data_IF_247383347690
#
_entry.id   IF_247383347690
#
_cell.length_a   1.000
_cell.length_b   1.000
_cell.length_c   1.000
_cell.angle_alpha   90.00
_cell.angle_beta   90.00
_cell.angle_gamma   90.00
#
_symmetry.space_group_name_H-M   'P 1'
#
loop_
_entity.id
_entity.type
_entity.pdbx_description
1 polymer ?
#
# COMPACT_ATOMS: atom_id res chain seq x y z
N UNK A 1 15.53 -37.27 30.98
CA UNK A 1 14.68 -37.06 29.96
C UNK A 1 14.25 -35.70 30.17
N UNK A 2 12.86 -35.41 31.25
CA UNK A 2 12.00 -34.38 31.13
C UNK A 2 12.96 -33.17 30.39
N UNK A 3 14.21 -32.43 31.25
CA UNK A 3 14.81 -31.20 31.15
C UNK A 3 15.61 -31.44 29.80
N UNK A 4 16.08 -32.12 29.21
CA UNK A 4 15.99 -32.41 27.82
C UNK A 4 15.34 -31.65 26.77
N UNK A 5 14.34 -32.67 27.20
CA UNK A 5 13.28 -32.27 25.77
C UNK A 5 12.56 -30.98 26.30
N UNK A 6 13.06 -30.50 26.97
CA UNK A 6 12.46 -28.65 27.24
C UNK A 6 13.28 -27.99 26.71
N UNK A 7 14.50 -27.74 26.70
CA UNK A 7 15.92 -27.93 26.18
C UNK A 7 15.68 -27.96 24.93
N UNK A 8 15.85 -28.65 24.36
CA UNK A 8 15.19 -29.15 22.96
C UNK A 8 13.86 -28.76 22.42
N UNK A 9 13.04 -28.65 22.56
CA UNK A 9 11.75 -27.69 22.37
C UNK A 9 12.31 -26.26 22.46
N UNK A 10 12.74 -25.59 23.14
CA UNK A 10 12.96 -24.25 23.76
C UNK A 10 13.81 -23.89 22.25
N UNK A 11 14.83 -24.77 21.92
CA UNK A 11 15.93 -24.59 20.68
C UNK A 11 15.10 -24.46 19.30
N UNK A 12 13.97 -25.16 19.17
CA UNK A 12 13.36 -25.59 18.28
C UNK A 12 12.44 -24.01 17.86
N UNK A 13 12.15 -23.74 19.22
CA UNK A 13 11.15 -22.57 19.17
C UNK A 13 12.53 -21.32 18.84
N UNK A 14 13.41 -20.77 19.21
CA UNK A 14 14.16 -19.85 18.92
C UNK A 14 14.90 -20.10 17.41
N UNK A 15 14.76 -21.38 16.87
CA UNK A 15 15.63 -21.42 15.51
C UNK A 15 14.39 -20.81 14.55
N UNK A 16 13.42 -20.76 14.92
CA UNK A 16 12.25 -20.75 13.91
C UNK A 16 12.57 -19.18 13.16
N UNK A 17 13.33 -19.50 11.87
CA UNK A 17 13.56 -18.55 10.95
C UNK A 17 12.38 -17.26 10.84
N UNK A 18 12.71 -15.78 11.03
CA UNK A 18 12.15 -14.78 11.28
C UNK A 18 10.89 -15.14 10.27
N UNK A 19 9.71 -14.80 10.14
CA UNK A 19 8.61 -15.19 9.34
C UNK A 19 8.72 -13.88 8.45
N UNK A 20 9.09 -13.87 7.09
CA UNK A 20 8.91 -12.87 6.51
C UNK A 20 7.72 -12.39 6.31
N UNK A 21 7.83 -10.91 6.93
CA UNK A 21 6.72 -10.17 7.10
C UNK A 21 7.05 -9.29 5.86
N UNK A 22 5.89 -9.35 5.04
CA UNK A 22 5.89 -9.04 3.74
C UNK A 22 5.38 -7.26 3.84
N UNK A 23 5.87 -6.77 3.66
CA UNK A 23 5.36 -4.91 3.75
C UNK A 23 4.07 -4.76 3.03
N UNK A 24 2.99 -4.02 3.89
CA UNK A 24 1.81 -3.70 3.52
C UNK A 24 1.15 -2.59 3.00
N UNK A 25 1.16 -2.99 1.66
CA UNK A 25 0.56 -1.38 0.78
C UNK A 25 -0.95 -1.17 0.53
N UNK A 26 -0.97 -0.19 0.67
CA UNK A 26 -2.75 0.24 0.15
C UNK A 26 -2.99 0.08 -1.01
N UNK A 27 -3.29 -0.19 -1.64
CA UNK A 27 -3.80 0.25 -2.96
C UNK A 27 -5.62 0.92 -3.05
N UNK A 28 -5.52 2.46 -3.54
CA UNK A 28 -6.63 3.32 -3.72
C UNK A 28 -7.18 3.57 -4.71
N UNK A 29 -8.04 3.29 -4.96
CA UNK A 29 -8.79 3.64 -6.41
C UNK A 29 -9.57 4.94 -5.89
N UNK A 30 -9.51 5.73 -7.26
CA UNK A 30 -10.58 7.24 -6.67
C UNK A 30 -12.01 6.71 -7.41
N UNK A 31 -12.14 5.44 -8.39
CA UNK A 31 -13.25 5.08 -8.59
C UNK A 31 -12.90 3.38 -9.37
N UNK A 32 -13.92 3.05 -10.01
CA UNK A 32 -13.72 1.99 -10.73
C UNK A 32 -13.94 2.29 -12.80
N UNK A 33 -12.78 2.40 -12.78
CA UNK A 33 -12.78 2.64 -14.63
C UNK A 33 -12.20 1.60 -14.90
N UNK A 34 -11.92 1.09 -16.07
CA UNK A 34 -11.36 0.14 -16.47
C UNK A 34 -9.39 0.37 -16.85
N UNK A 35 -9.62 1.72 -17.29
CA UNK A 35 -7.54 2.06 -17.21
C UNK A 35 -7.67 1.84 -15.59
N UNK A 36 -7.77 1.81 -14.69
CA UNK A 36 -7.78 2.26 -13.31
C UNK A 36 -7.48 0.74 -12.86
N UNK A 37 -8.14 -0.37 -13.55
CA UNK A 37 -8.38 -2.04 -12.96
C UNK A 37 -6.72 -2.10 -13.84
N UNK A 38 -6.67 -1.63 -14.71
CA UNK A 38 -5.66 -2.32 -15.78
C UNK A 38 -4.45 -1.77 -15.26
N UNK A 39 -4.64 -0.39 -14.84
CA UNK A 39 -2.83 -0.29 -13.62
C UNK A 39 -2.67 -0.93 -12.75
N UNK A 40 -3.72 -0.84 -11.86
CA UNK A 40 -3.70 -2.26 -10.97
C UNK A 40 -3.53 -3.31 -10.84
N UNK A 41 -3.58 -3.87 -12.14
CA UNK A 41 -3.50 -5.10 -12.53
C UNK A 41 -2.09 -5.26 -12.54
N UNK A 42 -1.40 -4.05 -13.96
CA UNK A 42 0.00 -4.04 -13.91
C UNK A 42 0.78 -4.26 -12.76
N UNK A 43 0.46 -3.47 -11.54
CA UNK A 43 0.99 -3.13 -10.56
C UNK A 43 0.82 -4.18 -9.69
N UNK A 44 -0.19 -4.82 -9.27
CA UNK A 44 -0.14 -6.42 -8.67
C UNK A 44 0.96 -7.92 -9.59
N UNK A 45 0.94 -7.55 -11.14
CA UNK A 45 1.76 -8.80 -11.56
C UNK A 45 3.45 -8.07 -11.38
N UNK A 46 3.77 -7.18 -11.69
CA UNK A 46 5.36 -6.90 -11.32
C UNK A 46 5.73 -7.18 -9.75
N UNK A 47 4.44 -6.66 -8.55
CA UNK A 47 5.13 -6.98 -7.29
C UNK A 47 4.87 -8.37 -6.89
N UNK A 48 3.96 -9.01 -7.45
CA UNK A 48 3.95 -10.70 -7.41
C UNK A 48 3.54 -10.66 -5.97
N UNK A 49 4.56 -11.71 -5.10
CA UNK A 49 4.33 -11.97 -3.79
C UNK A 49 5.19 -11.27 -2.89
N UNK A 50 5.76 -10.42 -3.32
CA UNK A 50 6.62 -9.47 -2.48
C UNK A 50 5.87 -8.93 -1.21
N UNK A 51 5.03 -8.08 -1.99
CA UNK A 51 3.94 -7.12 -0.70
C UNK A 51 2.70 -7.86 -0.04
N UNK A 52 2.21 -7.81 0.58
CA UNK A 52 0.51 -7.88 0.98
C UNK A 52 -0.17 -6.85 0.67
N UNK A 53 -1.16 -6.95 -0.33
CA UNK A 53 -1.35 -6.15 -1.63
C UNK A 53 -2.91 -5.50 -0.53
N UNK A 54 -3.77 -4.80 -0.38
CA UNK A 54 -4.78 -4.44 0.43
C UNK A 54 -5.85 -3.16 -0.59
N UNK A 55 -6.94 -3.71 -1.37
CA UNK A 55 -7.25 -2.82 -2.29
C UNK A 55 -8.80 -1.94 -1.49
N UNK A 56 -9.28 -0.39 -2.19
CA UNK A 56 -9.82 0.32 -1.49
C UNK A 56 -10.11 1.00 -2.86
N UNK A 57 -12.20 1.07 -2.79
CA UNK A 57 -12.01 1.93 -3.41
C UNK A 57 -12.94 3.11 -3.08
N UNK A 58 -12.92 4.49 -3.45
CA UNK A 58 -13.51 5.72 -3.58
C UNK A 58 -15.16 5.68 -3.80
N UNK A 59 -15.08 4.85 -4.77
CA UNK A 59 -16.16 5.31 -5.79
C UNK A 59 -16.86 6.06 -6.57
N UNK A 60 -15.84 7.26 -6.57
CA UNK A 60 -15.82 8.41 -7.23
C UNK A 60 -16.72 9.34 -6.09
N UNK A 61 -16.54 9.37 -4.95
CA UNK A 61 -17.15 10.13 -4.09
C UNK A 61 -16.39 10.51 -2.77
N UNK A 62 -16.28 11.86 -3.01
CA UNK A 62 -14.89 12.45 -1.88
C UNK A 62 -15.62 12.00 -0.62
N UNK A 63 -16.72 12.00 -0.30
CA UNK A 63 -17.05 11.67 1.29
C UNK A 63 -16.67 10.43 1.58
N UNK A 64 -16.13 9.73 0.71
CA UNK A 64 -15.36 8.70 1.78
C UNK A 64 -14.07 8.76 1.50
N UNK A 65 -13.23 10.02 1.36
CA UNK A 65 -11.58 10.16 1.54
C UNK A 65 -11.89 10.60 3.15
N UNK A 66 -12.46 10.31 4.00
CA UNK A 66 -11.98 10.48 5.27
C UNK A 66 -12.24 8.70 6.12
N UNK A 67 -12.97 8.21 5.49
CA UNK A 67 -13.01 6.62 5.62
C UNK A 67 -11.39 6.19 5.54
N UNK A 68 -10.83 6.20 4.45
CA UNK A 68 -9.80 5.71 3.60
C UNK A 68 -8.87 6.09 4.74
N UNK A 69 -9.21 7.39 4.62
CA UNK A 69 -7.67 7.92 5.69
C UNK A 69 -7.66 7.13 6.88
N UNK A 70 -8.70 6.78 7.80
CA UNK A 70 -8.61 6.30 8.74
C UNK A 70 -8.48 4.86 9.16
N UNK A 71 -8.72 4.39 7.55
CA UNK A 71 -8.68 2.96 7.44
C UNK A 71 -6.76 3.13 7.11
N UNK A 72 -6.08 3.95 6.58
CA UNK A 72 -4.77 3.62 6.04
C UNK A 72 -4.33 4.15 7.57
N UNK A 73 -4.90 4.83 8.61
CA UNK A 73 -3.80 5.03 9.98
C UNK A 73 -3.65 3.76 10.50
N UNK A 74 -5.21 3.58 10.68
CA UNK A 74 -5.40 2.83 11.84
C UNK A 74 -4.35 0.99 11.42
N UNK A 75 -4.29 0.86 9.88
CA UNK A 75 -3.65 -0.60 9.37
C UNK A 75 -2.36 -0.90 9.58
N UNK A 76 -1.79 0.68 9.53
CA UNK A 76 -0.40 0.85 9.81
C UNK A 76 0.42 -0.06 8.06
N UNK A 77 0.01 0.47 7.10
CA UNK A 77 0.53 0.58 5.57
C UNK A 77 1.83 1.19 5.94
N UNK A 78 2.91 0.35 5.03
CA UNK A 78 4.20 0.57 4.98
C UNK A 78 4.14 1.79 3.50
N UNK A 79 3.63 1.41 2.40
CA UNK A 79 3.40 2.23 1.15
C UNK A 79 1.92 2.24 0.51
N UNK A 80 1.45 3.40 0.04
CA UNK A 80 0.28 3.42 -0.83
C UNK A 80 0.60 3.42 -2.20
N UNK A 81 0.04 2.83 -3.19
CA UNK A 81 -0.32 3.25 -4.75
C UNK A 81 -1.99 3.48 -4.89
N UNK A 82 -1.80 5.35 -5.42
CA UNK A 82 -3.16 5.81 -5.21
C UNK A 82 -3.02 5.93 -6.88
N UNK A 83 -4.27 5.51 -7.41
CA UNK A 83 -4.95 5.67 -8.83
C UNK A 83 -6.04 6.59 -8.18
N UNK A 84 -5.45 7.71 -9.56
CA UNK A 84 -6.49 8.99 -10.06
C UNK A 84 -6.50 9.92 -8.84
N UNK A 85 -7.25 11.19 -9.52
CA UNK A 85 -6.62 12.55 -8.47
C UNK A 85 -7.26 13.06 -7.24
N UNK A 86 -8.47 11.85 -7.14
CA UNK A 86 -9.35 12.00 -5.83
C UNK A 86 -8.23 11.16 -4.73
N UNK A 87 -7.76 9.81 -5.59
CA UNK A 87 -6.76 8.83 -4.42
C UNK A 87 -5.58 9.60 -3.61
N UNK A 88 -5.28 10.53 -4.62
CA UNK A 88 -3.88 11.11 -4.32
C UNK A 88 -3.93 12.13 -3.49
N UNK A 89 -5.12 13.15 -3.88
CA UNK A 89 -5.49 14.33 -2.64
C UNK A 89 -6.16 13.73 -1.09
N UNK A 90 -6.46 12.13 -1.82
CA UNK A 90 -7.28 11.67 -0.07
C UNK A 90 -5.56 11.37 0.65
N UNK A 91 -4.68 10.71 -0.13
CA UNK A 91 -3.27 10.50 0.72
C UNK A 91 -2.63 11.76 0.85
N UNK A 92 -2.75 12.34 0.19
CA UNK A 92 -1.71 13.60 0.22
C UNK A 92 -1.08 14.20 1.53
N UNK A 93 0.26 14.09 2.23
CA UNK A 93 0.19 14.27 3.51
C UNK A 93 0.62 13.14 4.64
N UNK A 94 -0.10 11.86 4.32
CA UNK A 94 -0.39 11.28 5.24
C UNK A 94 1.32 10.73 5.85
N UNK A 95 2.43 10.93 5.12
CA UNK A 95 3.53 10.81 5.74
C UNK A 95 3.92 9.33 5.42
N UNK A 96 3.35 8.73 4.48
CA UNK A 96 3.16 7.69 3.76
C UNK A 96 3.84 7.42 2.39
N UNK A 97 4.97 6.67 2.20
CA UNK A 97 5.72 6.28 0.85
C UNK A 97 4.69 6.57 -0.42
N UNK A 98 4.03 7.08 -0.79
CA UNK A 98 2.94 7.50 -1.89
C UNK A 98 3.25 7.25 -3.62
N UNK A 99 2.85 5.70 -3.90
CA UNK A 99 3.30 6.01 -5.68
C UNK A 99 1.85 7.15 -6.37
N UNK A 100 1.95 7.73 -6.90
CA UNK A 100 0.68 7.75 -7.89
C UNK A 100 1.02 7.80 -9.16
N UNK A 101 -0.23 6.88 -9.56
CA UNK A 101 -0.71 6.73 -11.06
C UNK A 101 -2.16 7.30 -11.65
N UNK A 102 -2.22 7.49 -12.60
CA UNK A 102 -3.27 8.06 -14.04
C UNK A 102 -3.49 9.85 -13.21
N UNK A 103 -2.63 10.02 -12.80
CA UNK A 103 -2.74 11.65 -12.10
C UNK A 103 -2.22 12.83 -12.65
N UNK A 104 -3.04 13.82 -13.43
CA UNK A 104 -2.81 14.34 -14.20
C UNK A 104 -2.12 15.93 -13.44
N UNK A 105 -1.20 16.50 -13.69
CA UNK A 105 -1.03 17.76 -12.84
C UNK A 105 -0.71 17.82 -11.23
N UNK A 106 -0.03 16.43 -11.01
CA UNK A 106 0.35 16.47 -9.68
C UNK A 106 0.68 18.06 -8.77
N UNK A 107 0.94 18.93 -9.53
CA UNK A 107 1.57 19.80 -9.26
C UNK A 107 0.58 21.08 -8.67
N UNK A 108 -0.63 20.73 -9.70
CA UNK A 108 -2.11 21.22 -9.54
C UNK A 108 -2.97 21.22 -8.26
N UNK A 109 -2.74 19.68 -7.57
CA UNK A 109 -2.87 19.27 -6.60
C UNK A 109 -2.51 19.28 -5.25
N UNK A 110 -1.46 20.28 -5.47
CA UNK A 110 -0.58 20.12 -4.63
C UNK A 110 0.45 19.18 -4.21
N UNK A 111 0.71 18.39 -4.91
CA UNK A 111 1.55 16.87 -4.86
C UNK A 111 3.12 17.76 -5.74
N UNK A 112 3.98 18.14 -4.53
CA UNK A 112 4.81 18.87 -4.94
C UNK A 112 6.34 17.91 -4.48
N UNK A 113 5.73 17.38 -3.20
CA UNK A 113 7.07 16.43 -2.85
C UNK A 113 7.71 15.25 -3.79
N UNK A 114 8.79 16.06 -4.81
CA UNK A 114 9.09 15.44 -5.50
C UNK A 114 10.19 14.06 -5.14
N UNK A 115 10.85 13.98 -3.90
CA UNK A 115 10.95 12.76 -3.20
C UNK A 115 9.96 11.27 -2.88
N UNK A 116 9.07 11.50 -3.47
CA UNK A 116 7.86 10.77 -3.01
C UNK A 116 7.36 10.33 -4.71
N UNK A 117 7.78 11.04 -5.88
CA UNK A 117 6.67 10.43 -7.11
C UNK A 117 8.02 9.67 -7.64
N UNK A 118 8.15 8.54 -7.93
CA UNK A 118 8.44 7.29 -8.80
C UNK A 118 7.11 7.14 -9.81
N UNK A 119 7.64 7.97 -10.64
CA UNK A 119 6.81 7.90 -11.96
C UNK A 119 7.12 6.28 -13.23
N UNK A 120 6.57 5.74 -13.00
CA UNK A 120 6.60 4.46 -13.78
C UNK A 120 6.29 4.71 -15.58
N UNK A 121 7.26 5.17 -15.99
CA UNK A 121 7.33 5.57 -17.56
C UNK A 121 7.21 4.10 -18.50
N UNK A 122 6.44 4.05 -19.37
CA UNK A 122 6.39 2.35 -19.83
C UNK A 122 7.22 2.85 -21.19
#
# INVERSE_FOLDING_TARGET
MKRLAAVILLLLLLAQPPGECKPKVAIIKAESLECFDEVVQGFKEEIGDEMELYEYDMLGEPGNAGRIREIVRLRGFEGIFAVGALAALTVKHMGIPTVYAMVISPERLGITEMEQMCGISV
#
